data_IF_110332515730
#
_entry.id   IF_110332515730
#
_cell.length_a   1.000
_cell.length_b   1.000
_cell.length_c   1.000
_cell.angle_alpha   90.00
_cell.angle_beta   90.00
_cell.angle_gamma   90.00
#
_symmetry.space_group_name_H-M   'P 1'
#
loop_
_entity.id
_entity.type
_entity.pdbx_description
1 polymer ?
#
# COMPACT_ATOMS: atom_id res chain seq x y z
N UNK A 1 -0.68 8.96 59.76
CA UNK A 1 -1.71 9.23 58.61
C UNK A 1 -0.75 8.94 57.54
N UNK A 2 0.10 8.67 56.98
CA UNK A 2 0.77 8.19 55.89
C UNK A 2 1.00 6.74 56.05
N UNK A 3 1.38 6.37 57.20
CA UNK A 3 1.69 4.66 57.06
C UNK A 3 0.38 3.87 57.47
N UNK A 4 -0.67 4.62 57.34
CA UNK A 4 -2.16 3.52 57.65
C UNK A 4 -2.44 4.03 56.09
N UNK A 5 -2.06 5.00 55.05
CA UNK A 5 -2.70 4.82 53.70
C UNK A 5 -1.94 3.82 52.72
N UNK A 6 -0.77 3.96 53.36
CA UNK A 6 0.09 3.06 52.45
C UNK A 6 -0.49 1.59 52.67
N UNK A 7 -0.80 1.08 54.01
CA UNK A 7 -0.76 -0.18 54.46
C UNK A 7 -2.70 -0.55 53.75
N UNK A 8 -3.54 0.36 53.81
CA UNK A 8 -4.43 0.42 53.03
C UNK A 8 -4.39 0.11 51.63
N UNK A 9 -3.57 0.06 50.95
CA UNK A 9 -3.04 0.93 49.49
C UNK A 9 -2.46 -1.31 49.12
N UNK A 10 -1.59 -1.63 49.95
CA UNK A 10 -1.05 -2.70 49.77
C UNK A 10 -2.01 -3.86 50.36
N UNK A 11 -2.85 -3.28 51.28
CA UNK A 11 -3.73 -4.75 51.60
C UNK A 11 -4.89 -4.87 50.47
N UNK A 12 -5.63 -3.47 49.30
CA UNK A 12 -6.29 -3.70 48.45
C UNK A 12 -5.49 -4.39 47.17
N UNK A 13 -4.09 -4.07 47.32
CA UNK A 13 -3.56 -4.59 45.89
C UNK A 13 -3.03 -6.12 46.30
N UNK A 14 -2.89 -6.72 47.32
CA UNK A 14 -2.78 -7.65 47.51
C UNK A 14 -4.29 -8.88 47.90
N UNK A 15 -5.29 -8.25 48.06
CA UNK A 15 -6.76 -9.28 48.05
C UNK A 15 -6.88 -9.05 46.33
N UNK A 16 -6.88 -8.18 45.68
CA UNK A 16 -6.79 -7.75 44.07
C UNK A 16 -5.65 -9.17 43.59
N UNK A 17 -4.72 -9.31 43.97
CA UNK A 17 -4.01 -10.47 43.46
C UNK A 17 -4.45 -11.69 43.91
N UNK A 18 -5.26 -12.23 45.50
CA UNK A 18 -5.22 -13.08 45.88
C UNK A 18 -6.76 -13.95 44.99
N UNK A 19 -7.59 -12.99 44.52
CA UNK A 19 -8.89 -13.27 44.14
C UNK A 19 -8.84 -13.06 42.46
N UNK A 20 -8.13 -12.63 41.74
CA UNK A 20 -8.12 -13.02 39.97
C UNK A 20 -7.33 -14.40 39.77
N UNK A 21 -8.94 -15.03 39.57
CA UNK A 21 -8.94 -15.90 38.52
C UNK A 21 -7.72 -15.24 37.58
N UNK A 22 -7.03 -16.44 36.14
CA UNK A 22 -6.26 -15.66 35.50
C UNK A 22 -6.71 -14.76 34.47
N UNK A 23 -7.29 -14.62 34.41
CA UNK A 23 -8.88 -13.90 33.46
C UNK A 23 -8.47 -12.16 33.34
N UNK A 24 -8.40 -11.72 34.81
CA UNK A 24 -8.54 -10.42 35.04
C UNK A 24 -7.28 -9.65 34.61
N UNK A 25 -7.44 -9.31 33.17
CA UNK A 25 -6.05 -8.78 32.56
C UNK A 25 -6.78 -6.59 33.58
N UNK A 26 -5.33 -6.64 34.42
CA UNK A 26 -5.63 -4.96 35.02
C UNK A 26 -5.34 -4.08 33.99
N UNK A 27 -6.66 -3.94 33.75
CA UNK A 27 -6.53 -2.78 32.56
C UNK A 27 -5.94 -1.38 32.92
N UNK A 28 -4.84 -0.95 33.19
CA UNK A 28 -4.26 -0.35 33.95
C UNK A 28 -3.76 0.62 32.79
N UNK A 29 -3.95 2.12 32.80
CA UNK A 29 -3.64 2.93 31.84
C UNK A 29 -2.59 2.95 30.80
N UNK A 30 -1.12 2.51 31.67
CA UNK A 30 0.29 2.03 30.87
C UNK A 30 0.20 0.60 30.01
N UNK A 31 -0.96 -0.25 30.46
CA UNK A 31 -0.83 -1.20 30.11
C UNK A 31 -1.81 -1.60 28.69
N UNK A 32 -3.28 -0.28 28.93
CA UNK A 32 -3.50 -0.01 27.17
C UNK A 32 -2.37 0.59 26.48
N UNK A 33 -2.10 1.23 27.03
CA UNK A 33 -1.21 1.56 25.75
C UNK A 33 0.09 0.43 24.95
N UNK A 34 0.77 0.33 26.22
CA UNK A 34 1.74 -0.39 25.53
C UNK A 34 1.10 -2.06 24.80
N UNK A 35 -0.07 -2.46 25.31
CA UNK A 35 -1.27 -3.26 24.27
C UNK A 35 -1.40 -2.59 23.33
N UNK A 36 -1.89 -1.54 23.18
CA UNK A 36 -2.35 -0.73 21.67
C UNK A 36 -0.66 -0.44 20.86
N UNK A 37 0.05 -0.13 21.10
CA UNK A 37 1.28 -0.02 20.45
C UNK A 37 1.85 -1.13 19.89
N UNK A 38 2.13 -2.18 20.57
CA UNK A 38 2.34 -3.33 19.64
C UNK A 38 1.08 -3.97 18.90
N UNK A 39 -0.14 -4.16 19.20
CA UNK A 39 -1.08 -4.22 18.23
C UNK A 39 -1.26 -3.53 16.61
N UNK A 40 -1.21 -2.26 16.68
CA UNK A 40 -0.74 -1.24 16.20
C UNK A 40 0.25 -1.33 15.05
N UNK A 41 1.50 -2.03 15.78
CA UNK A 41 2.83 -2.05 14.66
C UNK A 41 2.63 -3.44 13.88
N UNK A 42 2.24 -4.23 14.38
CA UNK A 42 1.78 -5.49 14.04
C UNK A 42 0.55 -5.39 12.80
N UNK A 43 -0.36 -4.76 12.97
CA UNK A 43 -1.38 -4.42 11.68
C UNK A 43 -0.22 -3.62 10.92
N UNK A 44 0.19 -2.55 10.90
CA UNK A 44 0.91 -1.68 10.21
C UNK A 44 2.26 -2.51 9.14
N UNK A 45 2.42 -3.48 10.03
CA UNK A 45 3.85 -4.33 9.63
C UNK A 45 3.13 -5.54 8.43
N UNK A 46 1.48 -6.20 8.77
CA UNK A 46 1.09 -7.06 8.07
C UNK A 46 0.48 -6.14 6.65
N UNK A 47 -0.07 -5.48 7.13
CA UNK A 47 -0.76 -4.00 5.96
C UNK A 47 0.23 -3.93 5.18
N UNK A 48 1.65 -3.51 5.33
CA UNK A 48 2.76 -3.11 4.46
C UNK A 48 3.23 -3.86 3.73
N UNK A 49 3.58 -5.21 3.79
CA UNK A 49 3.94 -6.28 3.56
C UNK A 49 2.96 -6.72 2.67
N UNK A 50 1.67 -6.86 3.10
CA UNK A 50 0.51 -7.46 2.23
C UNK A 50 0.50 -6.38 0.82
N UNK A 51 0.53 -4.82 1.31
CA UNK A 51 0.45 -3.65 0.22
C UNK A 51 1.62 -4.41 -0.43
N UNK A 52 2.47 -4.70 0.01
CA UNK A 52 4.05 -4.45 -0.51
C UNK A 52 3.85 -5.69 -2.31
N UNK A 53 3.46 -7.17 -1.15
CA UNK A 53 3.35 -8.36 -2.43
C UNK A 53 2.14 -8.17 -3.22
N UNK A 54 0.96 -7.40 -3.02
CA UNK A 54 0.16 -7.25 -3.98
C UNK A 54 0.39 -6.45 -5.33
N UNK A 55 1.11 -4.91 -4.52
CA UNK A 55 1.54 -4.07 -5.88
C UNK A 55 2.54 -4.93 -6.64
N UNK A 56 3.94 -5.61 -6.12
CA UNK A 56 4.19 -6.63 -7.40
C UNK A 56 3.59 -7.91 -7.64
N UNK A 57 2.52 -8.34 -7.59
CA UNK A 57 2.12 -9.43 -8.24
C UNK A 57 1.27 -8.62 -9.36
N UNK A 58 0.64 -7.39 -9.02
CA UNK A 58 0.13 -6.47 -9.68
C UNK A 58 0.42 -5.86 -10.71
N UNK A 59 1.67 -5.25 -10.68
CA UNK A 59 2.98 -4.80 -11.85
C UNK A 59 3.52 -5.91 -12.31
N UNK A 60 3.77 -6.95 -11.85
CA UNK A 60 4.18 -8.31 -12.78
C UNK A 60 3.23 -9.03 -13.72
N UNK A 61 1.40 -8.87 -13.28
CA UNK A 61 0.94 -9.05 -14.10
C UNK A 61 0.22 -8.45 -15.15
N UNK A 62 0.46 -7.67 -14.84
CA UNK A 62 0.46 -6.28 -16.64
C UNK A 62 1.48 -6.02 -17.16
N UNK A 63 2.55 -6.37 -16.18
CA UNK A 63 3.97 -6.33 -17.35
C UNK A 63 3.87 -7.62 -18.46
N UNK A 64 3.48 -9.05 -17.68
CA UNK A 64 3.73 -10.46 -18.83
C UNK A 64 2.22 -9.63 -19.77
N UNK A 65 1.23 -9.53 -19.45
CA UNK A 65 0.20 -8.93 -19.98
C UNK A 65 0.65 -8.41 -21.45
N UNK A 66 1.08 -6.97 -21.08
CA UNK A 66 1.50 -6.12 -22.23
C UNK A 66 2.67 -6.79 -23.00
N UNK A 67 3.26 -7.43 -22.57
CA UNK A 67 4.43 -7.91 -23.23
C UNK A 67 4.24 -9.29 -24.32
N UNK A 68 2.94 -9.79 -23.53
CA UNK A 68 2.06 -10.74 -24.68
C UNK A 68 1.54 -10.20 -25.71
N UNK A 69 0.50 -9.40 -25.50
CA UNK A 69 0.05 -8.18 -26.30
C UNK A 69 1.14 -7.84 -27.25
N UNK A 70 2.58 -7.26 -26.70
CA UNK A 70 3.39 -6.54 -27.49
C UNK A 70 4.24 -7.56 -28.48
N UNK A 71 4.15 -8.67 -28.58
CA UNK A 71 4.67 -10.29 -29.09
C UNK A 71 3.72 -10.54 -30.03
N UNK A 72 2.28 -10.64 -29.92
CA UNK A 72 1.04 -10.61 -30.66
C UNK A 72 0.81 -9.47 -31.59
N UNK A 73 1.11 -8.37 -31.18
CA UNK A 73 0.86 -7.38 -31.98
C UNK A 73 2.25 -6.97 -33.34
N UNK A 74 3.38 -7.82 -32.97
CA UNK A 74 4.61 -7.72 -33.96
C UNK A 74 4.79 -7.44 -35.13
N UNK A 75 3.50 -8.28 -35.37
CA UNK A 75 3.34 -8.56 -37.08
C UNK A 75 2.76 -6.97 -37.76
N UNK A 76 1.07 -6.57 -37.20
CA UNK A 76 0.95 -5.84 -37.63
C UNK A 76 1.58 -4.54 -37.20
N UNK A 77 2.89 -4.35 -36.14
CA UNK A 77 3.87 -3.22 -36.70
C UNK A 77 4.70 -3.32 -37.58
N UNK A 78 5.15 -4.30 -37.83
CA UNK A 78 5.69 -4.58 -39.08
C UNK A 78 5.09 -4.23 -40.28
N UNK A 79 3.94 -4.23 -40.55
CA UNK A 79 2.79 -3.94 -41.53
C UNK A 79 3.08 -3.06 -41.61
N UNK A 80 2.49 -2.27 -40.78
CA UNK A 80 2.54 -0.53 -40.42
C UNK A 80 3.97 0.24 -40.91
N UNK A 81 5.54 -0.76 -40.60
CA UNK A 81 6.23 0.00 -41.29
C UNK A 81 6.51 -0.45 -42.68
N UNK A 82 6.47 -1.36 -43.23
CA UNK A 82 6.05 -1.15 -44.44
C UNK A 82 5.37 -0.32 -45.58
N UNK A 83 4.11 0.21 -44.83
CA UNK A 83 3.37 1.01 -44.96
C UNK A 83 3.96 2.28 -45.11
N UNK A 84 4.76 2.72 -44.74
CA UNK A 84 5.34 4.22 -44.07
C UNK A 84 5.85 4.56 -42.84
N UNK A 85 4.92 3.67 -42.07
CA UNK A 85 5.12 4.39 -40.53
C UNK A 85 6.59 4.60 -39.93
N UNK A 86 6.95 5.72 -39.54
CA UNK A 86 8.26 6.06 -39.08
C UNK A 86 8.62 5.33 -37.68
N UNK A 87 9.80 4.63 -37.35
CA UNK A 87 9.96 3.88 -36.10
C UNK A 87 9.64 4.70 -34.96
N UNK A 88 9.49 5.88 -34.79
CA UNK A 88 9.23 7.11 -33.52
C UNK A 88 7.93 7.19 -33.82
N UNK A 89 7.27 7.18 -34.76
CA UNK A 89 5.52 7.20 -34.64
C UNK A 89 5.04 5.65 -33.89
N UNK A 90 5.65 4.70 -34.53
CA UNK A 90 5.50 3.10 -33.66
C UNK A 90 5.81 2.94 -32.67
N UNK A 91 6.93 3.86 -32.31
CA UNK A 91 7.49 3.74 -30.51
C UNK A 91 6.23 4.82 -29.72
N UNK A 92 6.12 5.95 -30.17
CA UNK A 92 4.85 6.46 -29.45
C UNK A 92 3.58 5.93 -29.62
N UNK A 93 3.10 4.95 -30.51
CA UNK A 93 1.55 4.56 -30.29
C UNK A 93 2.00 3.40 -29.14
N UNK A 94 2.97 2.65 -29.03
CA UNK A 94 3.37 1.61 -27.88
C UNK A 94 3.69 2.28 -26.74
N UNK A 95 4.26 3.54 -26.61
CA UNK A 95 4.15 4.09 -24.99
C UNK A 95 2.88 4.81 -24.85
N UNK A 96 2.30 5.27 -25.71
CA UNK A 96 0.79 5.21 -25.33
C UNK A 96 -0.34 4.52 -24.85
N UNK A 97 -0.01 3.18 -25.74
CA UNK A 97 -0.85 1.91 -25.51
C UNK A 97 -0.43 1.40 -23.98
N UNK A 98 0.48 1.40 -23.58
CA UNK A 98 1.09 0.62 -22.61
C UNK A 98 0.75 1.43 -20.98
N UNK A 99 0.72 3.23 -21.38
CA UNK A 99 0.50 3.87 -20.58
C UNK A 99 -0.73 3.87 -20.27
N UNK A 100 -1.88 3.66 -21.09
CA UNK A 100 -3.42 3.74 -21.15
C UNK A 100 -3.47 2.58 -19.95
N UNK A 101 -3.07 1.17 -20.41
CA UNK A 101 -3.18 -0.10 -19.39
C UNK A 101 -2.76 0.18 -18.09
N UNK A 102 -1.52 0.67 -17.56
CA UNK A 102 -1.19 1.04 -16.77
C UNK A 102 -1.94 2.13 -15.76
N UNK A 103 -2.22 3.16 -16.35
CA UNK A 103 -2.55 3.98 -15.98
C UNK A 103 -4.49 4.45 -15.59
N UNK A 104 -4.90 3.30 -15.94
CA UNK A 104 -6.45 3.29 -16.10
C UNK A 104 -6.61 2.33 -14.64
N UNK A 105 -5.77 1.03 -14.01
CA UNK A 105 -5.95 0.36 -12.96
C UNK A 105 -5.66 1.65 -11.45
N UNK A 106 -4.48 2.40 -11.90
CA UNK A 106 -4.01 3.38 -10.75
C UNK A 106 -4.59 4.59 -11.16
N UNK A 107 -5.67 4.93 -11.65
CA UNK A 107 -6.46 6.18 -11.33
C UNK A 107 -8.10 5.54 -10.59
N UNK A 108 -7.94 4.47 -10.91
CA UNK A 108 -9.53 3.83 -10.29
C UNK A 108 -8.80 3.53 -9.14
N UNK A 109 -7.66 2.83 -8.36
CA UNK A 109 -7.14 2.75 -7.26
C UNK A 109 -7.21 3.89 -5.92
N UNK A 110 -6.69 5.17 -6.62
CA UNK A 110 -6.31 6.38 -6.44
C UNK A 110 -7.61 6.78 -5.35
N UNK A 111 -8.95 6.57 -6.75
CA UNK A 111 -10.07 7.88 -6.49
C UNK A 111 -10.80 6.91 -5.02
N UNK A 112 -10.62 5.26 -5.36
CA UNK A 112 -10.88 3.98 -3.93
C UNK A 112 -10.01 4.66 -2.75
N UNK A 113 -8.84 4.42 -3.36
CA UNK A 113 -8.27 5.29 -1.90
C UNK A 113 -8.29 6.53 -1.27
N UNK A 114 -8.34 7.18 -2.11
CA UNK A 114 -8.69 9.05 -1.63
C UNK A 114 -10.57 8.80 -0.48
N UNK A 115 -11.50 8.17 -1.28
CA UNK A 115 -12.39 7.75 -0.64
C UNK A 115 -12.06 7.23 0.88
N UNK A 116 -11.85 5.90 0.94
CA UNK A 116 -10.97 5.02 1.63
C UNK A 116 -10.69 5.91 3.28
N UNK A 117 -9.40 7.08 2.53
CA UNK A 117 -8.80 7.89 3.73
C UNK A 117 -9.38 8.77 4.05
N UNK A 118 -10.61 9.69 3.38
CA UNK A 118 -11.51 10.58 3.95
C UNK A 118 -12.20 10.03 4.93
N UNK A 119 -12.70 8.89 4.65
CA UNK A 119 -13.83 7.76 5.53
C UNK A 119 -12.67 7.57 6.93
N UNK A 120 -11.93 6.80 6.82
CA UNK A 120 -10.92 6.52 8.00
C UNK A 120 -10.57 8.08 9.04
N UNK A 121 -10.00 9.07 8.20
CA UNK A 121 -9.43 10.17 8.54
C UNK A 121 -10.92 10.95 9.44
N UNK A 122 -11.96 10.96 9.29
CA UNK A 122 -13.02 10.86 9.86
C UNK A 122 -13.14 10.52 11.23
N UNK A 123 -13.04 8.91 11.19
CA UNK A 123 -13.19 8.11 12.54
C UNK A 123 -12.25 8.59 13.58
N UNK A 124 -10.76 8.24 12.78
CA UNK A 124 -9.59 8.76 13.72
C UNK A 124 -9.71 9.99 14.75
N UNK A 125 -10.49 11.38 13.72
CA UNK A 125 -10.72 12.49 14.14
C UNK A 125 -11.34 12.51 15.44
N UNK A 126 -12.37 11.59 15.40
CA UNK A 126 -13.38 11.51 16.86
C UNK A 126 -12.45 11.03 18.05
N UNK A 127 -11.52 10.47 17.55
CA UNK A 127 -10.37 9.44 18.41
C UNK A 127 -9.31 10.68 19.25
N UNK A 128 -8.78 11.02 18.10
CA UNK A 128 -6.86 11.04 18.20
C UNK A 128 -6.89 12.71 17.03
N UNK A 129 -6.56 13.38 17.76
CA UNK A 129 -6.01 14.12 16.18
C UNK A 129 -4.62 14.22 15.85
N UNK A 130 -4.31 13.46 14.70
CA UNK A 130 -3.26 12.51 14.18
C UNK A 130 -3.12 13.65 12.68
N UNK A 131 -2.26 14.16 11.96
CA UNK A 131 -2.20 14.76 11.00
C UNK A 131 -1.41 13.79 9.99
N UNK A 132 -2.16 13.33 9.19
CA UNK A 132 -1.84 11.72 8.31
C UNK A 132 -1.22 12.29 7.07
N UNK A 133 -1.41 14.09 6.70
CA UNK A 133 -0.94 14.24 5.85
C UNK A 133 0.29 14.02 4.81
N UNK A 134 1.50 13.84 5.99
CA UNK A 134 2.55 13.53 5.04
C UNK A 134 3.08 12.38 5.15
N UNK A 135 2.38 11.53 6.02
CA UNK A 135 2.39 9.78 5.67
C UNK A 135 1.66 9.21 4.06
N UNK A 136 0.48 10.07 4.15
CA UNK A 136 -0.20 9.73 2.52
C UNK A 136 0.67 10.64 1.35
N UNK A 137 1.55 11.29 1.53
CA UNK A 137 2.87 11.63 0.54
C UNK A 137 3.70 11.25 0.35
N UNK A 138 4.42 10.41 1.12
CA UNK A 138 5.21 9.87 1.38
C UNK A 138 4.93 8.39 0.22
N UNK A 139 3.32 7.65 1.36
CA UNK A 139 3.01 6.63 0.43
C UNK A 139 3.04 6.60 -0.95
N UNK A 140 2.05 7.98 -1.83
CA UNK A 140 1.84 8.06 -2.97
C UNK A 140 3.01 8.02 -3.69
N UNK A 141 4.90 8.65 -3.07
CA UNK A 141 5.77 8.72 -4.33
C UNK A 141 6.08 7.79 -4.04
N UNK A 142 6.09 6.57 -3.32
CA UNK A 142 6.37 5.43 -3.35
C UNK A 142 5.63 4.70 -4.37
N UNK A 143 4.45 4.99 -4.44
CA UNK A 143 3.46 4.14 -5.06
C UNK A 143 3.73 4.46 -6.67
N UNK A 144 4.04 6.07 -6.80
CA UNK A 144 4.50 6.28 -8.11
C UNK A 144 6.18 5.69 -8.71
N UNK A 145 6.73 5.14 -7.90
CA UNK A 145 8.24 4.74 -7.92
C UNK A 145 8.16 3.93 -8.59
N UNK A 146 6.87 2.55 -8.04
CA UNK A 146 7.19 1.19 -8.22
C UNK A 146 6.54 1.05 -9.49
N UNK A 147 4.87 1.60 -9.77
CA UNK A 147 4.43 1.84 -10.90
C UNK A 147 5.39 2.70 -12.03
N UNK A 148 5.83 3.39 -11.97
CA UNK A 148 6.64 4.12 -12.59
C UNK A 148 7.54 3.36 -13.35
N UNK A 149 8.53 2.46 -12.28
CA UNK A 149 9.34 1.06 -12.83
C UNK A 149 9.00 0.48 -13.37
N UNK A 150 7.66 -0.47 -13.15
CA UNK A 150 6.85 -1.25 -13.81
C UNK A 150 6.90 -0.79 -15.38
N UNK A 151 5.89 0.28 -15.35
CA UNK A 151 6.14 1.08 -16.67
C UNK A 151 7.40 0.79 -17.67
N UNK A 152 8.56 1.70 -16.94
CA UNK A 152 9.69 1.92 -17.57
C UNK A 152 10.42 0.69 -18.64
N UNK A 153 10.26 -0.57 -17.52
CA UNK A 153 10.60 -2.04 -17.83
C UNK A 153 9.83 -2.80 -19.08
N UNK A 154 8.27 -2.40 -18.63
CA UNK A 154 7.51 -3.08 -19.62
C UNK A 154 7.38 -2.29 -20.64
N UNK A 155 7.33 -0.93 -21.01
CA UNK A 155 7.88 -0.10 -22.43
C UNK A 155 9.43 -0.52 -23.00
N UNK A 156 10.36 -0.38 -22.13
CA UNK A 156 11.55 -0.84 -22.79
C UNK A 156 11.79 -2.70 -23.08
N UNK A 157 11.00 -3.09 -22.77
CA UNK A 157 10.76 -4.72 -22.99
C UNK A 157 10.26 -4.79 -24.29
N UNK A 158 8.48 -4.50 -24.45
CA UNK A 158 8.26 -4.42 -25.81
C UNK A 158 8.63 -3.60 -26.74
N UNK A 159 9.48 -2.79 -26.26
CA UNK A 159 10.00 -1.83 -27.80
C UNK A 159 11.33 -2.19 -28.12
N UNK A 160 11.37 -3.47 -27.31
CA UNK A 160 13.03 -4.18 -27.61
C UNK A 160 12.28 -5.59 -28.83
N UNK A 161 11.20 -6.29 -28.16
CA UNK A 161 10.19 -7.10 -28.71
C UNK A 161 10.05 -6.43 -30.01
N UNK A 162 9.22 -5.08 -30.12
CA UNK A 162 8.91 -4.69 -31.99
C UNK A 162 10.03 -4.66 -32.38
N UNK A 163 11.37 -4.18 -32.44
CA UNK A 163 11.98 -3.39 -33.12
C UNK A 163 12.78 -4.83 -33.27
N UNK A 164 13.33 -5.39 -32.83
CA UNK A 164 13.65 -7.10 -33.19
C UNK A 164 13.40 -7.91 -34.18
#
# INVERSE_FOLDING_TARGET
>A
HKAIRRQRQMCIRDRLRTESSPTVISFTRIGLGQSGIGTSALFTFVGLYLGIVFALASGTVLAIEQLSESSDNKERYRILGQLGASKPMVNRCLLVQIGITFMFPLIVALIHSFVALKEINYIISLMVSINIADNILVTTIFIVIVYGGYYLATYLASNRIINE
#
